data_IF_783375429554
#
_entry.id   IF_783375429554
#
_cell.length_a   1.000
_cell.length_b   1.000
_cell.length_c   1.000
_cell.angle_alpha   90.00
_cell.angle_beta   90.00
_cell.angle_gamma   90.00
#
_symmetry.space_group_name_H-M   'P 1'
#
loop_
_entity.id
_entity.type
_entity.pdbx_description
1 polymer ?
#
# COMPACT_ATOMS: atom_id res chain seq x y z
N UNK A 1 -1.54 11.51 -7.08
CA UNK A 1 -0.56 10.22 -6.10
C UNK A 1 -0.84 9.14 -7.34
N UNK A 2 0.01 8.46 -7.69
CA UNK A 2 0.38 6.79 -8.19
C UNK A 2 0.09 5.87 -7.37
N UNK A 3 -0.94 4.87 -8.02
CA UNK A 3 -1.34 3.83 -6.94
C UNK A 3 -0.04 3.43 -6.66
N UNK A 4 -0.64 2.69 -5.21
CA UNK A 4 0.70 1.87 -4.88
C UNK A 4 1.26 0.62 -5.46
N UNK A 5 1.99 0.19 -5.87
CA UNK A 5 2.51 -0.86 -6.24
C UNK A 5 2.97 -2.08 -4.74
N UNK A 6 1.71 -2.60 -5.07
CA UNK A 6 2.19 -3.60 -3.55
C UNK A 6 3.73 -5.20 -3.93
N UNK A 7 3.10 -5.22 -5.37
CA UNK A 7 4.40 -6.88 -5.70
C UNK A 7 5.46 -5.76 -6.91
N UNK A 8 6.21 -6.69 -6.50
CA UNK A 8 7.58 -6.64 -7.78
C UNK A 8 6.69 -6.74 -8.87
N UNK A 9 7.22 -5.81 -10.39
CA UNK A 9 6.44 -6.07 -11.48
C UNK A 9 7.52 -7.10 -12.30
N UNK A 10 8.52 -7.88 -11.83
CA UNK A 10 9.41 -8.30 -12.74
C UNK A 10 9.51 -9.89 -11.79
N UNK A 11 9.35 -10.35 -10.49
CA UNK A 11 9.38 -11.34 -9.76
C UNK A 11 8.08 -11.89 -9.14
N UNK A 12 7.14 -10.96 -9.01
CA UNK A 12 5.43 -10.47 -8.12
C UNK A 12 5.93 -11.01 -6.46
N UNK A 13 7.43 -10.64 -6.28
CA UNK A 13 7.11 -11.06 -4.75
C UNK A 13 6.56 -9.83 -3.95
N UNK A 14 6.54 -9.74 -2.44
CA UNK A 14 6.40 -8.76 -1.91
C UNK A 14 7.40 -7.40 -1.79
N UNK A 15 6.57 -6.45 -1.88
CA UNK A 15 7.77 -5.28 -1.72
C UNK A 15 7.62 -5.08 -0.34
N UNK A 16 8.32 -4.13 0.37
CA UNK A 16 8.81 -3.54 1.22
C UNK A 16 8.66 -2.07 1.47
N UNK A 17 8.47 -1.23 2.61
CA UNK A 17 8.73 -0.17 2.65
C UNK A 17 9.36 0.11 3.28
N UNK A 18 10.55 1.12 2.67
CA UNK A 18 12.03 1.88 3.16
C UNK A 18 11.79 3.04 3.79
N UNK A 19 11.08 4.09 3.39
CA UNK A 19 10.48 5.35 4.00
C UNK A 19 8.80 5.42 3.89
N UNK A 20 8.77 6.12 5.28
CA UNK A 20 7.36 6.74 5.36
C UNK A 20 7.85 8.10 5.80
N UNK A 21 7.08 9.11 5.33
CA UNK A 21 7.04 10.31 5.25
C UNK A 21 5.45 11.19 5.53
N UNK A 22 5.85 12.28 6.82
CA UNK A 22 4.46 13.08 6.92
C UNK A 22 4.63 14.35 6.51
N UNK A 23 3.72 14.73 5.41
CA UNK A 23 4.44 15.98 4.31
C UNK A 23 3.67 16.85 5.85
N UNK A 24 3.33 17.22 6.35
CA UNK A 24 2.78 18.39 7.33
C UNK A 24 4.06 18.60 8.29
N UNK A 25 4.25 17.78 9.26
CA UNK A 25 5.08 17.35 10.03
C UNK A 25 6.80 17.12 9.61
N UNK A 26 6.74 17.16 8.43
CA UNK A 26 8.41 16.44 8.03
C UNK A 26 8.91 15.73 8.47
N UNK A 27 8.21 14.99 9.64
CA UNK A 27 9.06 13.60 10.25
C UNK A 27 9.04 12.83 9.20
N UNK A 28 10.28 11.70 8.91
CA UNK A 28 10.71 10.97 8.27
C UNK A 28 11.32 9.70 8.91
N UNK A 29 10.53 8.52 8.88
CA UNK A 29 10.70 7.27 9.45
C UNK A 29 11.11 6.20 8.29
N UNK A 30 12.69 5.57 8.54
CA UNK A 30 13.39 4.91 7.89
C UNK A 30 13.10 3.66 8.35
N UNK A 31 13.46 2.78 7.66
CA UNK A 31 13.50 1.45 8.01
C UNK A 31 13.08 -0.14 6.74
N UNK A 32 12.55 -1.29 7.58
CA UNK A 32 12.21 -2.08 6.59
C UNK A 32 10.55 -2.54 6.93
N UNK A 33 9.23 -1.93 6.74
CA UNK A 33 8.68 -1.85 7.09
C UNK A 33 6.87 -3.35 5.90
N UNK A 34 6.86 -3.91 6.43
CA UNK A 34 6.05 -4.90 5.87
C UNK A 34 4.50 -4.29 5.03
N UNK A 35 3.89 -4.13 3.99
CA UNK A 35 2.83 -3.78 3.07
C UNK A 35 1.38 -4.46 4.33
N UNK A 36 2.03 -5.83 5.22
CA UNK A 36 1.01 -6.42 5.46
C UNK A 36 0.09 -7.25 4.95
N UNK A 37 -1.50 -6.93 4.28
CA UNK A 37 -1.89 -7.73 3.91
C UNK A 37 -2.25 -7.00 2.84
N UNK A 38 -2.01 -6.14 2.44
CA UNK A 38 -2.02 -5.23 0.58
C UNK A 38 -1.12 -5.72 -0.09
N UNK A 39 0.32 -6.32 0.43
CA UNK A 39 1.43 -7.53 -0.74
C UNK A 39 0.67 -8.33 -0.82
N UNK A 40 -0.42 -9.01 -0.24
CA UNK A 40 -1.33 -9.89 -1.28
C UNK A 40 -1.85 -9.99 -2.07
N UNK A 41 -2.63 -8.47 -2.37
CA UNK A 41 -3.47 -8.28 -3.48
C UNK A 41 -2.47 -7.19 -4.43
N UNK A 42 -3.33 -7.94 -5.65
CA UNK A 42 -3.31 -7.38 -6.98
C UNK A 42 -3.06 -5.93 -6.92
N UNK A 43 -3.08 -5.26 -7.48
CA UNK A 43 -3.65 -3.60 -8.26
C UNK A 43 -4.95 -3.44 -8.34
N UNK A 44 -5.40 -4.49 -8.66
CA UNK A 44 -7.09 -4.54 -9.04
C UNK A 44 -7.35 -4.68 -7.78
N UNK A 45 -7.09 -5.82 -7.02
CA UNK A 45 -7.44 -6.11 -6.05
C UNK A 45 -7.92 -4.63 -4.88
N UNK A 46 -6.82 -4.22 -4.85
CA UNK A 46 -6.27 -3.59 -4.03
C UNK A 46 -7.31 -2.18 -4.24
N UNK A 47 -7.67 -1.69 -5.49
CA UNK A 47 -8.25 -0.68 -5.97
C UNK A 47 -9.92 -1.21 -6.05
N UNK A 48 -10.53 -2.37 -5.79
CA UNK A 48 -11.87 -3.10 -5.37
C UNK A 48 -11.85 -3.17 -3.65
N UNK A 49 -11.24 -3.20 -3.29
CA UNK A 49 -11.29 -3.10 -1.49
C UNK A 49 -11.44 -1.49 -1.28
N UNK A 50 -10.73 -0.38 -1.73
CA UNK A 50 -10.98 0.73 -1.49
C UNK A 50 -12.16 1.49 -2.32
N UNK A 51 -12.66 0.86 -3.38
CA UNK A 51 -13.89 1.20 -3.63
C UNK A 51 -15.38 0.90 -2.76
N UNK A 52 -15.32 -1.01 -1.94
CA UNK A 52 -15.63 -1.43 -1.11
C UNK A 52 -15.37 -0.49 -0.03
N UNK A 53 -14.70 0.06 0.50
CA UNK A 53 -14.61 0.88 2.22
C UNK A 53 -15.24 2.22 1.46
N UNK A 54 -15.04 2.56 0.61
CA UNK A 54 -15.65 3.96 -0.12
C UNK A 54 -17.22 4.10 -0.25
N UNK A 55 -17.46 2.59 -0.69
CA UNK A 55 -19.58 2.83 -1.13
C UNK A 55 -19.87 1.96 0.11
N UNK A 56 -19.36 0.93 1.00
CA UNK A 56 -19.81 0.48 1.84
C UNK A 56 -19.44 1.00 3.30
N UNK A 57 -19.38 2.15 3.67
CA UNK A 57 -19.12 2.84 5.54
C UNK A 57 -19.61 1.65 6.13
N UNK A 58 -18.75 0.97 6.73
CA UNK A 58 -19.00 -0.06 7.86
C UNK A 58 -19.53 -1.60 6.87
N UNK A 59 -19.13 -2.71 7.60
CA UNK A 59 -19.80 -3.74 7.28
C UNK A 59 -20.00 -4.04 9.12
#
# INVERSE_FOLDING_TARGET
MHPLITQDPITGSDLIVTRLECPDSGIVIEGKFSLGWMARLTPEQLAFVGLLVKHRGNV
#
